data_IF_673855998690
#
_entry.id   IF_673855998690
#
_cell.length_a   1.000
_cell.length_b   1.000
_cell.length_c   1.000
_cell.angle_alpha   90.00
_cell.angle_beta   90.00
_cell.angle_gamma   90.00
#
_symmetry.space_group_name_H-M   'P 1'
#
loop_
_entity.id
_entity.type
_entity.pdbx_description
1 polymer ?
#
# COMPACT_ATOMS: atom_id res chain seq x y z
N UNK A 1 0.02 -5.09 31.41
CA UNK A 1 1.45 -4.38 30.54
C UNK A 1 2.47 -3.86 30.61
N UNK A 2 3.26 -4.94 30.56
CA UNK A 2 4.96 -4.85 31.40
C UNK A 2 5.68 -3.53 30.73
N UNK A 3 5.59 -2.44 31.63
CA UNK A 3 6.42 -0.89 31.39
C UNK A 3 8.05 -1.90 31.31
N UNK A 4 8.55 -1.59 29.89
CA UNK A 4 9.79 -1.29 29.71
C UNK A 4 10.56 -0.36 29.99
N UNK A 5 11.63 -0.38 31.09
CA UNK A 5 12.57 0.96 30.95
C UNK A 5 13.44 0.67 29.57
N UNK A 6 13.40 2.06 29.47
CA UNK A 6 14.23 2.60 28.01
C UNK A 6 15.71 2.43 28.42
N UNK A 7 16.45 1.67 27.03
CA UNK A 7 18.04 1.47 27.29
C UNK A 7 18.42 2.92 27.60
N UNK A 8 19.89 3.65 28.41
CA UNK A 8 20.30 4.72 28.53
C UNK A 8 20.46 5.26 26.94
N UNK A 9 21.24 4.22 25.77
CA UNK A 9 21.00 4.82 24.48
C UNK A 9 19.89 4.91 23.72
N UNK A 10 18.92 4.63 24.02
CA UNK A 10 17.42 4.97 23.60
C UNK A 10 17.04 6.36 24.03
N UNK A 11 16.93 6.68 25.15
CA UNK A 11 16.76 7.84 26.01
C UNK A 11 17.39 8.95 25.59
N UNK A 12 19.13 9.06 25.15
CA UNK A 12 20.03 10.20 24.71
C UNK A 12 19.23 10.34 22.88
N UNK A 13 19.26 8.76 22.48
CA UNK A 13 18.54 9.03 21.30
C UNK A 13 17.16 9.83 21.11
N UNK A 14 16.08 9.92 22.17
CA UNK A 14 14.91 10.09 21.68
C UNK A 14 15.13 11.56 22.51
N UNK A 15 15.88 11.90 23.19
CA UNK A 15 16.02 13.70 23.45
C UNK A 15 16.30 14.25 22.53
N UNK A 16 17.94 13.72 21.89
CA UNK A 16 18.01 14.20 20.20
C UNK A 16 16.87 14.58 19.31
N UNK A 17 15.91 13.96 19.48
CA UNK A 17 14.49 13.70 18.81
C UNK A 17 13.65 14.83 19.20
N UNK A 18 14.20 15.60 20.04
CA UNK A 18 13.17 16.96 21.01
C UNK A 18 11.89 16.01 21.61
N UNK A 19 12.10 14.57 21.96
CA UNK A 19 11.15 13.63 23.13
C UNK A 19 12.01 13.76 24.26
N UNK A 20 11.30 14.45 25.15
CA UNK A 20 12.05 14.56 26.38
C UNK A 20 11.55 13.47 27.74
N UNK A 21 12.50 13.08 28.34
CA UNK A 21 12.63 11.49 29.42
C UNK A 21 11.14 12.02 30.17
N UNK A 22 10.79 11.09 30.16
CA UNK A 22 9.27 10.96 31.33
C UNK A 22 8.15 10.92 30.83
N UNK A 23 8.14 11.34 29.04
CA UNK A 23 6.98 12.24 28.15
C UNK A 23 6.53 10.98 27.45
N UNK A 24 7.21 9.33 27.53
CA UNK A 24 6.86 8.62 26.51
C UNK A 24 6.53 7.60 27.59
N UNK A 25 5.67 6.74 27.10
CA UNK A 25 5.85 4.98 27.77
C UNK A 25 6.22 4.13 26.57
N UNK A 26 7.47 3.24 27.15
CA UNK A 26 8.05 2.07 26.02
C UNK A 26 7.61 0.78 26.37
N UNK A 27 6.56 0.81 24.94
CA UNK A 27 5.59 -0.92 25.02
C UNK A 27 6.12 -1.24 23.69
N UNK A 28 6.44 -2.71 23.92
CA UNK A 28 6.71 -3.44 23.11
C UNK A 28 6.18 -3.65 22.07
N UNK A 29 6.10 -3.52 20.79
CA UNK A 29 5.00 -3.72 19.62
C UNK A 29 4.66 -5.35 19.56
N UNK A 30 3.23 -5.62 19.62
CA UNK A 30 2.70 -7.21 19.00
C UNK A 30 3.36 -7.31 17.89
N UNK A 31 3.43 -8.99 17.82
CA UNK A 31 4.24 -10.01 17.32
C UNK A 31 4.24 -9.23 15.57
N UNK A 32 2.74 -8.68 15.38
CA UNK A 32 1.90 -8.65 13.92
C UNK A 32 2.63 -7.32 13.82
N UNK A 33 2.98 -6.20 14.56
CA UNK A 33 2.99 -4.95 14.60
C UNK A 33 4.87 -4.75 14.29
N UNK A 34 5.40 -5.91 15.08
CA UNK A 34 6.55 -5.83 14.61
C UNK A 34 7.38 -6.40 12.77
N UNK A 35 6.14 -7.30 12.57
CA UNK A 35 6.74 -7.73 11.17
C UNK A 35 6.22 -6.78 10.26
N UNK A 36 5.03 -6.11 10.52
CA UNK A 36 4.49 -5.17 9.88
C UNK A 36 5.59 -4.19 9.55
N UNK A 37 5.86 -3.41 10.96
CA UNK A 37 6.81 -2.32 10.62
C UNK A 37 8.55 -3.13 10.02
N UNK A 38 8.89 -4.73 9.96
CA UNK A 38 10.36 -4.63 9.33
C UNK A 38 10.03 -5.08 8.21
N UNK A 39 8.76 -5.59 7.47
CA UNK A 39 8.40 -5.57 6.07
C UNK A 39 7.88 -4.06 4.97
N UNK A 40 7.81 -3.12 6.12
CA UNK A 40 7.75 -1.62 5.59
C UNK A 40 8.97 -0.99 5.91
N UNK A 41 9.43 -1.10 6.45
CA UNK A 41 10.91 -0.32 6.46
C UNK A 41 11.81 -1.04 4.97
N UNK A 42 11.94 -2.46 5.23
CA UNK A 42 12.73 -2.73 4.12
C UNK A 42 12.14 -2.58 2.78
N UNK A 43 10.92 -2.54 2.67
CA UNK A 43 10.34 -1.68 1.31
C UNK A 43 10.62 -0.38 1.21
N UNK A 44 10.82 0.03 1.92
CA UNK A 44 11.01 1.88 1.87
C UNK A 44 12.25 1.70 1.67
N UNK A 45 13.17 1.36 2.23
CA UNK A 45 15.07 1.14 2.14
C UNK A 45 15.36 0.73 0.63
N UNK A 46 14.29 -0.67 0.91
CA UNK A 46 15.36 -1.74 -0.36
C UNK A 46 14.92 -1.92 -1.69
N UNK A 47 13.32 -0.94 -2.17
CA UNK A 47 12.65 -0.87 -3.47
C UNK A 47 12.83 0.38 -3.58
N UNK A 48 13.19 1.02 -4.76
CA UNK A 48 13.59 2.55 -5.15
C UNK A 48 12.08 2.55 -5.65
N UNK A 49 11.24 3.00 -4.92
CA UNK A 49 9.63 3.92 -5.63
C UNK A 49 9.89 4.91 -6.76
N UNK A 50 9.64 4.94 -7.62
CA UNK A 50 8.72 6.45 -8.46
C UNK A 50 7.30 6.40 -8.80
N UNK A 51 7.27 7.51 -8.29
CA UNK A 51 5.79 8.13 -8.20
C UNK A 51 5.87 8.66 -9.71
N UNK A 52 4.14 8.19 -9.97
CA UNK A 52 4.10 8.86 -11.66
C UNK A 52 2.49 9.10 -11.14
N UNK A 53 2.01 10.31 -11.87
CA UNK A 53 0.65 10.92 -11.93
C UNK A 53 0.54 11.48 -13.15
N UNK A 54 -1.51 10.88 -13.47
CA UNK A 54 -1.69 11.41 -14.40
C UNK A 54 -3.25 11.77 -14.44
N UNK A 55 -3.72 12.83 -14.97
CA UNK A 55 -5.54 13.44 -14.71
C UNK A 55 -5.81 12.55 -15.80
N UNK A 56 -7.04 11.92 -15.63
CA UNK A 56 -8.16 11.62 -16.45
C UNK A 56 -9.67 12.28 -16.05
N UNK A 57 -9.96 12.22 -17.17
CA UNK A 57 -11.62 12.72 -16.97
C UNK A 57 -12.38 11.25 -16.21
N UNK A 58 -13.19 10.98 -15.62
CA UNK A 58 -13.96 10.07 -15.76
C UNK A 58 -15.48 10.01 -15.58
N UNK A 59 -15.84 11.56 -16.68
CA UNK A 59 -17.34 11.90 -16.77
C UNK A 59 -17.91 10.86 -17.45
N UNK A 60 -17.50 10.33 -18.89
CA UNK A 60 -18.29 9.09 -19.66
C UNK A 60 -18.28 8.01 -18.78
N UNK A 61 -17.09 7.84 -18.02
CA UNK A 61 -17.38 6.47 -16.90
C UNK A 61 -18.07 6.59 -16.30
N UNK A 62 -18.35 8.16 -15.37
CA UNK A 62 -19.14 8.08 -14.25
C UNK A 62 -21.11 7.75 -15.00
N UNK A 63 -20.96 8.35 -16.09
CA UNK A 63 -22.36 8.95 -16.86
C UNK A 63 -22.54 6.94 -17.00
N UNK A 64 -21.89 6.11 -17.47
CA UNK A 64 -21.81 5.21 -18.57
C UNK A 64 -22.22 3.86 -16.96
N UNK A 65 -21.21 4.23 -16.15
CA UNK A 65 -22.14 3.36 -15.03
C UNK A 65 -23.16 3.73 -14.07
N UNK A 66 -23.48 4.83 -14.30
CA UNK A 66 -25.00 5.41 -13.85
C UNK A 66 -26.47 4.88 -14.13
N UNK A 67 -26.16 4.97 -16.13
CA UNK A 67 -26.80 4.31 -16.56
C UNK A 67 -27.32 2.81 -16.86
N UNK A 68 -25.58 2.19 -16.12
CA UNK A 68 -25.77 0.76 -15.86
C UNK A 68 -26.60 0.37 -14.48
N UNK A 69 -26.31 1.01 -13.72
CA UNK A 69 -26.64 0.58 -12.23
C UNK A 69 -28.11 1.13 -11.91
N UNK A 70 -28.87 1.95 -12.69
CA UNK A 70 -30.41 2.11 -13.25
C UNK A 70 -30.98 0.99 -12.72
N UNK A 71 -30.89 0.20 -13.93
CA UNK A 71 -32.13 -0.77 -13.55
C UNK A 71 -31.35 -2.26 -12.99
N UNK A 72 -30.64 -2.02 -12.32
CA UNK A 72 -30.00 -3.48 -11.70
C UNK A 72 -30.27 -3.83 -10.06
N UNK A 73 -30.48 -4.52 -9.21
CA UNK A 73 -30.97 -5.14 -7.86
C UNK A 73 -29.42 -4.11 -7.36
N UNK A 74 -29.42 -3.91 -5.59
CA UNK A 74 -28.73 -3.28 -5.21
C UNK A 74 -27.18 -4.51 -5.05
N UNK A 75 -27.27 -5.44 -5.40
CA UNK A 75 -26.50 -6.24 -5.20
C UNK A 75 -25.48 -6.53 -6.54
N UNK A 76 -26.05 -6.01 -7.97
CA UNK A 76 -25.43 -6.32 -8.50
C UNK A 76 -24.54 -5.16 -9.34
N UNK A 77 -24.77 -3.48 -8.70
CA UNK A 77 -24.39 -2.43 -8.80
C UNK A 77 -22.83 -2.56 -8.66
N UNK A 78 -22.39 -1.78 -9.64
CA UNK A 78 -20.81 -1.51 -10.71
C UNK A 78 -20.50 -0.44 -9.32
N UNK A 79 -19.53 -0.30 -8.87
CA UNK A 79 -18.70 0.62 -8.07
C UNK A 79 -17.73 1.30 -8.78
N UNK A 80 -16.92 2.48 -8.84
CA UNK A 80 -15.64 2.84 -9.26
C UNK A 80 -14.73 2.59 -9.14
N UNK A 81 -15.12 1.83 -8.32
CA UNK A 81 -13.38 1.06 -7.60
C UNK A 81 -13.38 0.31 -8.61
N UNK A 82 -14.79 -1.06 -9.18
CA UNK A 82 -14.92 -1.94 -10.02
C UNK A 82 -14.08 -1.77 -10.91
N UNK A 83 -14.52 -0.45 -11.50
CA UNK A 83 -14.21 0.01 -12.70
C UNK A 83 -12.83 0.87 -12.22
N UNK A 84 -11.65 1.10 -11.94
CA UNK A 84 -10.63 1.00 -11.57
C UNK A 84 -9.49 -0.24 -11.16
N UNK A 85 -9.87 -1.28 -11.15
CA UNK A 85 -9.79 -2.18 -10.80
C UNK A 85 -9.43 -3.35 -12.03
N UNK A 86 -10.71 -3.52 -12.68
CA UNK A 86 -10.99 -3.80 -14.33
C UNK A 86 -9.93 -3.13 -14.90
N UNK A 87 -9.95 -1.46 -15.29
CA UNK A 87 -8.86 -1.19 -16.47
C UNK A 87 -7.33 -1.21 -15.62
N UNK A 88 -6.97 -1.58 -14.30
CA UNK A 88 -5.38 -1.47 -13.41
C UNK A 88 -5.22 -2.83 -14.19
N UNK A 89 -6.70 -4.47 -13.62
CA UNK A 89 -6.20 -5.35 -14.60
C UNK A 89 -5.93 -5.43 -16.20
N UNK A 90 -6.43 -4.82 -17.01
CA UNK A 90 -6.35 -4.88 -18.13
C UNK A 90 -4.84 -4.13 -18.74
N UNK A 91 -4.63 -2.94 -18.13
CA UNK A 91 -3.30 -2.39 -18.21
C UNK A 91 -2.36 -3.56 -18.01
N UNK A 92 -2.06 -4.53 -17.22
CA UNK A 92 -1.57 -4.76 -16.75
C UNK A 92 -0.77 -6.39 -17.78
N UNK A 93 -2.35 -6.27 -18.36
CA UNK A 93 -2.40 -7.55 -19.71
C UNK A 93 -1.73 -6.49 -20.83
N UNK A 94 -1.76 -5.79 -21.32
CA UNK A 94 -1.49 -4.59 -22.08
C UNK A 94 -0.09 -4.54 -21.77
N UNK A 95 -0.07 -4.53 -21.41
CA UNK A 95 2.53 -3.80 -20.51
C UNK A 95 2.45 -4.69 -19.38
N UNK A 96 2.60 -5.90 -20.20
CA UNK A 96 3.10 -6.91 -19.27
C UNK A 96 4.66 -6.73 -18.67
N UNK A 97 5.21 -5.50 -19.41
CA UNK A 97 6.88 -5.23 -18.40
C UNK A 97 6.33 -4.46 -17.24
N UNK A 98 5.37 -3.96 -17.29
CA UNK A 98 5.23 -3.76 -15.47
C UNK A 98 4.60 -4.59 -14.55
N UNK A 99 4.40 -5.61 -15.25
CA UNK A 99 3.90 -6.86 -14.25
C UNK A 99 4.80 -7.51 -13.71
N UNK A 100 5.69 -7.20 -13.09
CA UNK A 100 7.19 -8.08 -12.95
C UNK A 100 7.84 -7.42 -11.62
N UNK A 101 8.33 -8.79 -11.12
CA UNK A 101 8.85 -8.64 -9.81
C UNK A 101 10.50 -8.57 -10.00
N UNK A 102 11.41 -8.08 -8.82
CA UNK A 102 12.68 -8.19 -9.29
C UNK A 102 13.25 -9.37 -8.27
N UNK A 103 13.88 -10.11 -8.61
CA UNK A 103 14.79 -11.02 -7.80
C UNK A 103 16.46 -10.58 -7.87
N UNK A 104 16.85 -11.49 -6.73
CA UNK A 104 18.92 -11.44 -7.30
C UNK A 104 18.86 -12.29 -8.30
N UNK A 105 18.44 -13.15 -8.97
CA UNK A 105 18.64 -14.11 -10.17
C UNK A 105 17.73 -13.69 -11.48
N UNK A 106 17.43 -12.16 -11.13
CA UNK A 106 16.38 -11.57 -12.41
C UNK A 106 15.01 -11.30 -12.12
N UNK A 107 14.71 -10.78 -13.21
CA UNK A 107 12.96 -9.89 -13.39
C UNK A 107 12.03 -11.34 -13.55
N UNK A 108 10.94 -11.31 -12.53
CA UNK A 108 9.98 -12.51 -12.78
C UNK A 108 9.19 -11.70 -13.54
N UNK A 109 8.23 -12.39 -15.01
CA UNK A 109 6.86 -11.66 -15.56
C UNK A 109 6.08 -12.60 -14.71
N UNK A 110 5.33 -11.79 -14.24
CA UNK A 110 3.61 -12.77 -14.12
C UNK A 110 3.15 -13.18 -15.13
N UNK A 111 2.15 -13.53 -15.13
CA UNK A 111 1.25 -14.39 -16.29
C UNK A 111 -0.19 -14.29 -15.98
N UNK A 112 -0.52 -13.56 -14.84
CA UNK A 112 -2.01 -13.19 -14.58
C UNK A 112 -1.56 -11.84 -14.05
N UNK A 113 -2.63 -11.23 -14.48
CA UNK A 113 -2.81 -9.69 -13.40
C UNK A 113 -3.69 -9.62 -12.58
N UNK A 114 -3.52 -9.45 -11.14
CA UNK A 114 -3.85 -10.07 -9.64
C UNK A 114 -3.96 -8.61 -9.32
N UNK A 115 -5.16 -7.89 -9.05
CA UNK A 115 -5.29 -6.59 -8.31
C UNK A 115 -6.48 -6.67 -7.57
N UNK A 116 -6.19 -6.28 -6.31
CA UNK A 116 -6.93 -6.17 -5.29
C UNK A 116 -7.18 -4.53 -4.37
#
# INVERSE_FOLDING_TARGET
MTDHAPTPELEEQLERQGIPRGSYILAPPDRLRAIIADRMSRSASEVPQFPASVEVSLANVVDARTRHNESRDADVRISINDIVIAASSQALVDVPEVNVSHTSQGVIRHKDADVA
#
